data_IF_270844029622
#
_entry.id   IF_270844029622
#
_cell.length_a   1.000
_cell.length_b   1.000
_cell.length_c   1.000
_cell.angle_alpha   90.00
_cell.angle_beta   90.00
_cell.angle_gamma   90.00
#
_symmetry.space_group_name_H-M   'P 1'
#
loop_
_entity.id
_entity.type
_entity.pdbx_description
1 polymer ?
#
# COMPACT_ATOMS: atom_id res chain seq x y z
N UNK A 1 29.46 30.04 -19.31
CA UNK A 1 28.71 31.62 -19.71
C UNK A 1 29.68 31.01 -21.30
N UNK A 2 28.55 30.36 -22.21
CA UNK A 2 28.56 29.86 -23.37
C UNK A 2 27.05 30.55 -23.74
N UNK A 3 27.36 31.56 -24.47
CA UNK A 3 26.02 32.56 -24.73
C UNK A 3 26.27 32.43 -25.95
N UNK A 4 24.48 31.97 -26.42
CA UNK A 4 24.63 31.56 -28.05
C UNK A 4 23.30 32.19 -28.31
N UNK A 5 23.47 32.53 -29.76
CA UNK A 5 21.98 32.99 -30.48
C UNK A 5 20.83 31.88 -30.28
N UNK A 6 19.82 31.93 -30.66
CA UNK A 6 18.64 31.56 -30.25
C UNK A 6 18.33 30.49 -31.28
N UNK A 7 19.57 30.64 -32.64
CA UNK A 7 19.55 29.58 -33.79
C UNK A 7 20.59 28.75 -33.17
N UNK A 8 21.55 28.77 -32.82
CA UNK A 8 22.41 28.19 -32.13
C UNK A 8 22.17 27.07 -30.95
N UNK A 9 21.05 27.82 -30.07
CA UNK A 9 20.79 26.86 -29.26
C UNK A 9 20.17 25.99 -29.87
N UNK A 10 19.12 26.08 -30.39
CA UNK A 10 18.32 25.01 -31.09
C UNK A 10 19.17 23.94 -31.76
N UNK A 11 20.01 24.35 -32.19
CA UNK A 11 20.42 22.92 -33.42
C UNK A 11 21.60 22.54 -32.40
N UNK A 12 22.19 23.18 -31.06
CA UNK A 12 23.12 22.01 -30.38
C UNK A 12 22.00 21.63 -29.25
N UNK A 13 20.78 21.72 -29.06
CA UNK A 13 19.89 20.83 -28.19
C UNK A 13 19.10 19.67 -29.46
N UNK A 14 18.98 19.61 -30.40
CA UNK A 14 18.22 19.36 -31.87
C UNK A 14 16.80 19.44 -31.76
N UNK A 15 16.60 20.65 -31.10
CA UNK A 15 15.41 21.50 -31.32
C UNK A 15 15.02 21.82 -32.22
N UNK A 16 13.77 22.00 -32.73
CA UNK A 16 12.93 23.38 -33.95
C UNK A 16 13.10 24.69 -33.35
N UNK A 17 13.98 24.94 -34.19
CA UNK A 17 13.84 27.22 -34.03
C UNK A 17 12.48 27.50 -33.54
N UNK A 18 11.52 26.50 -34.38
CA UNK A 18 9.63 27.14 -33.54
C UNK A 18 9.34 26.69 -32.19
N UNK A 19 10.07 25.57 -31.29
CA UNK A 19 10.45 25.11 -30.17
C UNK A 19 10.74 26.12 -29.31
N UNK A 20 12.23 26.38 -29.95
CA UNK A 20 13.09 27.58 -28.96
C UNK A 20 12.06 28.94 -29.24
N UNK A 21 11.36 29.82 -30.17
CA UNK A 21 10.85 30.64 -30.13
C UNK A 21 9.51 30.51 -29.19
N UNK A 22 8.56 29.38 -29.03
CA UNK A 22 7.85 29.12 -28.50
C UNK A 22 8.39 29.29 -26.35
N UNK A 23 9.53 28.63 -26.40
CA UNK A 23 10.11 28.56 -25.23
C UNK A 23 10.32 30.24 -24.74
N UNK A 24 11.17 30.76 -25.54
CA UNK A 24 11.23 32.72 -25.60
C UNK A 24 9.96 33.21 -25.30
N UNK A 25 8.99 32.92 -26.09
CA UNK A 25 7.35 33.82 -25.95
C UNK A 25 6.81 33.40 -24.72
N UNK A 26 7.16 32.04 -24.03
CA UNK A 26 6.80 31.77 -22.52
C UNK A 26 7.64 31.95 -21.57
N UNK A 27 8.47 33.29 -21.65
CA UNK A 27 9.43 33.48 -20.80
C UNK A 27 10.58 32.72 -19.91
N UNK A 28 10.56 31.72 -20.75
CA UNK A 28 11.30 30.47 -20.03
C UNK A 28 13.00 30.47 -20.80
N UNK A 29 13.69 30.83 -21.39
CA UNK A 29 14.66 31.05 -21.87
C UNK A 29 15.48 32.72 -21.22
N UNK A 30 16.78 32.32 -20.47
CA UNK A 30 17.43 33.67 -19.11
C UNK A 30 18.13 34.18 -20.59
N UNK A 31 18.36 35.42 -21.03
CA UNK A 31 19.51 36.02 -21.76
C UNK A 31 20.38 36.53 -20.91
N UNK A 32 21.51 36.76 -21.51
CA UNK A 32 22.81 37.27 -20.95
C UNK A 32 22.44 38.76 -21.09
N UNK A 33 23.26 39.77 -20.40
CA UNK A 33 23.25 41.29 -20.78
C UNK A 33 23.27 41.27 -22.51
N UNK A 34 24.25 40.73 -23.36
CA UNK A 34 24.06 41.39 -25.02
C UNK A 34 23.23 40.90 -25.27
N UNK A 35 21.97 40.22 -24.91
CA UNK A 35 20.40 40.24 -25.59
C UNK A 35 20.86 38.61 -26.15
N UNK A 36 21.82 37.88 -26.29
CA UNK A 36 22.04 36.05 -26.48
C UNK A 36 21.64 35.41 -25.50
N UNK A 37 20.96 33.75 -25.51
CA UNK A 37 20.62 32.95 -24.74
C UNK A 37 21.98 32.11 -23.44
N UNK A 38 21.78 32.66 -22.53
CA UNK A 38 22.69 31.88 -21.60
C UNK A 38 22.54 30.63 -21.43
N UNK A 39 23.04 29.67 -22.12
CA UNK A 39 22.74 28.13 -22.35
C UNK A 39 22.60 27.29 -21.33
N UNK A 40 22.78 27.92 -20.01
CA UNK A 40 23.52 27.02 -18.94
C UNK A 40 22.57 27.52 -18.10
N UNK A 41 22.48 28.35 -17.48
CA UNK A 41 21.61 29.08 -17.01
C UNK A 41 19.59 28.86 -17.59
N UNK A 42 19.27 28.68 -18.70
CA UNK A 42 18.13 28.12 -20.01
C UNK A 42 18.07 26.77 -19.23
N UNK A 43 19.20 26.26 -19.50
CA UNK A 43 18.64 24.68 -19.91
C UNK A 43 18.49 24.31 -18.06
N UNK A 44 19.16 24.44 -16.94
CA UNK A 44 18.76 24.59 -15.31
C UNK A 44 17.42 24.86 -15.13
N UNK A 45 16.82 25.62 -15.81
CA UNK A 45 15.35 26.29 -15.37
C UNK A 45 14.64 25.23 -16.46
N UNK A 46 14.57 25.41 -17.19
CA UNK A 46 13.81 24.09 -18.45
C UNK A 46 14.04 22.43 -17.37
N UNK A 47 14.88 22.16 -16.45
CA UNK A 47 15.39 20.94 -15.78
C UNK A 47 14.21 21.28 -14.85
N UNK A 48 14.10 22.14 -14.46
CA UNK A 48 13.76 22.39 -12.83
C UNK A 48 12.11 22.51 -13.18
N UNK A 49 11.63 22.96 -14.18
CA UNK A 49 10.54 23.19 -14.62
C UNK A 49 9.55 22.34 -15.57
N UNK A 50 10.27 21.48 -15.62
CA UNK A 50 10.18 20.34 -16.91
C UNK A 50 9.09 18.92 -16.17
N UNK A 51 7.92 18.98 -16.35
CA UNK A 51 7.15 18.13 -16.46
C UNK A 51 7.48 16.66 -16.53
N UNK A 52 7.65 15.68 -16.09
CA UNK A 52 8.20 14.17 -16.51
C UNK A 52 6.91 13.51 -17.07
N UNK A 53 5.73 14.21 -17.49
CA UNK A 53 4.74 13.29 -18.15
C UNK A 53 4.25 13.77 -19.18
N UNK A 54 5.35 14.55 -19.88
CA UNK A 54 4.40 14.51 -21.42
C UNK A 54 5.74 14.43 -22.72
N UNK A 55 6.37 13.16 -22.80
CA UNK A 55 7.28 12.39 -23.80
C UNK A 55 6.05 11.61 -24.73
N UNK A 56 4.99 11.86 -24.61
CA UNK A 56 4.07 11.22 -25.65
C UNK A 56 3.22 11.90 -26.60
N UNK A 57 3.61 12.10 -27.73
CA UNK A 57 2.57 12.71 -29.01
C UNK A 57 1.65 13.01 -28.92
N UNK A 58 1.57 14.07 -29.60
CA UNK A 58 0.25 15.44 -30.14
C UNK A 58 -0.80 14.71 -30.48
N UNK A 59 -1.79 15.89 -29.98
CA UNK A 59 -3.25 16.23 -30.59
C UNK A 59 -3.56 17.51 -30.85
N UNK A 60 -3.89 17.97 -31.93
CA UNK A 60 -3.90 19.54 -32.27
C UNK A 60 -5.07 19.73 -32.11
N UNK A 61 -5.47 20.97 -31.23
CA UNK A 61 -6.75 21.90 -31.68
C UNK A 61 -6.34 23.35 -31.52
N UNK A 62 -7.25 23.97 -32.37
CA UNK A 62 -6.67 25.09 -32.85
C UNK A 62 -7.22 26.57 -31.43
N UNK A 63 -6.65 27.47 -31.38
CA UNK A 63 -7.26 28.74 -30.56
C UNK A 63 -7.88 29.72 -31.22
N UNK A 64 -8.59 30.14 -30.22
CA UNK A 64 -9.16 31.94 -30.68
C UNK A 64 -8.85 32.45 -29.43
N UNK A 65 -8.09 33.63 -30.04
CA UNK A 65 -7.65 34.96 -29.63
C UNK A 65 -8.25 35.34 -28.35
N UNK A 66 -7.67 35.68 -27.01
CA UNK A 66 -7.18 37.01 -26.74
C UNK A 66 -7.86 38.14 -26.76
N UNK A 67 -7.70 39.13 -25.44
CA UNK A 67 -7.52 40.00 -25.74
C UNK A 67 -7.59 40.61 -23.91
N UNK A 68 -6.21 40.90 -23.33
CA UNK A 68 -5.65 41.83 -22.24
C UNK A 68 -6.07 43.06 -22.12
N UNK A 69 -6.48 43.60 -20.91
CA UNK A 69 -6.69 45.15 -20.49
C UNK A 69 -6.44 45.11 -19.16
N UNK A 70 -5.75 46.01 -18.78
CA UNK A 70 -4.97 46.29 -17.62
C UNK A 70 -5.67 46.48 -16.19
N UNK A 71 -4.90 46.81 -15.43
CA UNK A 71 -5.47 48.09 -14.17
C UNK A 71 -6.95 47.62 -13.53
N UNK A 72 -6.43 48.24 -12.04
CA UNK A 72 -6.31 47.54 -10.84
C UNK A 72 -8.11 48.14 -9.93
N UNK A 73 -7.71 46.95 -8.54
CA UNK A 73 -8.73 47.26 -7.34
C UNK A 73 -10.18 47.19 -8.00
N UNK A 74 -10.99 46.47 -7.83
CA UNK A 74 -12.78 46.52 -6.97
C UNK A 74 -13.30 44.87 -6.12
N UNK A 75 -13.43 45.04 -5.22
CA UNK A 75 -14.43 44.04 -4.88
C UNK A 75 -14.38 42.45 -4.56
N UNK A 76 -14.62 41.96 -3.08
CA UNK A 76 -14.45 40.64 -2.52
C UNK A 76 -15.51 39.54 -3.76
N UNK A 77 -14.82 38.88 -4.84
CA UNK A 77 -15.52 38.07 -5.47
C UNK A 77 -15.76 36.99 -4.63
N UNK A 78 -17.21 36.91 -4.68
CA UNK A 78 -17.95 35.11 -4.06
C UNK A 78 -17.24 34.48 -4.75
N UNK A 79 -16.58 33.06 -4.10
CA UNK A 79 -16.07 32.34 -4.22
C UNK A 79 -16.67 31.51 -5.64
N UNK A 80 -16.19 31.64 -6.74
CA UNK A 80 -16.98 30.78 -8.33
C UNK A 80 -16.44 29.65 -8.32
N UNK A 81 -17.56 28.59 -7.21
CA UNK A 81 -17.22 27.02 -7.54
C UNK A 81 -16.77 26.93 -8.99
N UNK A 82 -15.79 26.49 -9.14
CA UNK A 82 -15.15 25.90 -10.34
C UNK A 82 -16.06 24.25 -10.45
N UNK A 83 -16.18 23.91 -11.62
CA UNK A 83 -16.84 22.90 -11.35
C UNK A 83 -16.48 21.83 -11.45
N UNK A 84 -16.76 21.48 -10.12
CA UNK A 84 -16.23 19.85 -9.75
C UNK A 84 -16.16 19.11 -10.62
N UNK A 85 -15.09 18.55 -11.52
CA UNK A 85 -15.06 17.47 -12.65
C UNK A 85 -15.72 16.02 -11.92
N UNK A 86 -16.68 15.71 -12.74
CA UNK A 86 -17.64 14.87 -12.06
C UNK A 86 -16.14 13.58 -11.53
N UNK A 87 -16.97 12.77 -10.68
CA UNK A 87 -16.03 11.51 -10.48
C UNK A 87 -16.12 11.31 -11.22
N UNK A 88 -14.36 10.37 -11.81
CA UNK A 88 -14.23 9.88 -13.44
C UNK A 88 -14.66 8.62 -13.33
N UNK A 89 -16.04 8.50 -13.98
CA UNK A 89 -16.78 7.13 -13.88
C UNK A 89 -15.75 5.63 -14.81
N UNK A 90 -15.11 6.19 -15.32
CA UNK A 90 -14.03 4.43 -15.77
C UNK A 90 -13.23 4.72 -14.60
N UNK A 91 -12.80 5.71 -13.65
CA UNK A 91 -11.89 4.96 -12.66
C UNK A 91 -13.10 4.01 -11.47
N UNK A 92 -14.04 4.83 -11.24
CA UNK A 92 -15.13 4.05 -10.16
C UNK A 92 -15.59 2.42 -10.84
N UNK A 93 -15.44 2.40 -11.84
CA UNK A 93 -15.99 1.16 -12.51
C UNK A 93 -14.73 0.20 -12.54
N UNK A 94 -13.74 1.16 -12.68
CA UNK A 94 -11.96 0.06 -12.61
C UNK A 94 -12.14 -0.22 -11.09
N UNK A 95 -12.26 0.66 -9.84
CA UNK A 95 -12.02 -0.04 -8.70
C UNK A 95 -12.96 -1.01 -8.14
N UNK A 96 -14.38 -0.61 -9.13
CA UNK A 96 -15.29 -2.09 -8.65
C UNK A 96 -14.73 -3.47 -8.96
N UNK A 97 -14.66 -3.46 -10.12
CA UNK A 97 -13.85 -4.67 -10.64
C UNK A 97 -12.84 -5.03 -9.82
N UNK A 98 -11.72 -4.39 -9.68
CA UNK A 98 -11.16 -4.59 -9.15
C UNK A 98 -11.18 -5.40 -7.36
N UNK A 99 -11.76 -4.67 -6.87
CA UNK A 99 -12.77 -5.04 -5.41
C UNK A 99 -13.38 -6.21 -5.97
N UNK A 100 -14.06 -6.60 -6.67
CA UNK A 100 -14.63 -7.86 -7.36
C UNK A 100 -13.92 -8.75 -7.39
N UNK A 101 -12.81 -8.74 -8.20
CA UNK A 101 -11.74 -9.87 -8.61
C UNK A 101 -10.57 -10.01 -6.88
N UNK A 102 -10.71 -9.00 -6.12
CA UNK A 102 -10.05 -9.49 -5.01
C UNK A 102 -11.24 -10.49 -3.88
N UNK A 103 -12.17 -10.00 -4.38
CA UNK A 103 -13.54 -10.90 -2.99
C UNK A 103 -13.74 -12.18 -3.87
N UNK A 104 -13.70 -12.73 -5.37
CA UNK A 104 -13.64 -13.99 -5.91
C UNK A 104 -12.25 -14.88 -5.36
N UNK A 105 -11.09 -13.94 -5.73
CA UNK A 105 -10.11 -14.69 -5.04
C UNK A 105 -10.17 -14.91 -3.42
N UNK A 106 -10.20 -14.51 -2.67
CA UNK A 106 -10.61 -14.39 -1.25
C UNK A 106 -11.54 -15.69 -1.35
N UNK A 107 -12.63 -15.66 -1.33
CA UNK A 107 -13.53 -16.80 -1.55
C UNK A 107 -12.91 -17.96 -2.59
N UNK A 108 -12.35 -17.51 -3.35
CA UNK A 108 -11.51 -19.17 -3.59
C UNK A 108 -10.43 -19.97 -2.56
N UNK A 109 -10.13 -18.95 -1.97
CA UNK A 109 -9.05 -18.93 -0.93
C UNK A 109 -9.46 -19.79 -0.08
N UNK A 110 -10.79 -19.36 0.82
CA UNK A 110 -11.76 -20.05 1.55
C UNK A 110 -12.24 -21.40 1.19
N UNK A 111 -12.46 -21.75 -0.02
CA UNK A 111 -13.07 -22.64 -0.42
C UNK A 111 -11.85 -24.01 -0.62
N UNK A 112 -10.28 -23.29 -1.00
CA UNK A 112 -9.35 -24.04 -0.90
C UNK A 112 -8.80 -24.32 0.47
N UNK A 113 -9.34 -23.97 1.19
CA UNK A 113 -9.03 -23.96 2.65
C UNK A 113 -7.12 -23.03 2.97
N UNK A 114 -6.98 -22.25 2.16
CA UNK A 114 -5.95 -21.69 2.63
C UNK A 114 -6.66 -20.14 3.27
N UNK A 115 -7.69 -20.07 3.06
CA UNK A 115 -7.90 -18.45 4.16
C UNK A 115 -9.49 -19.31 5.06
N UNK A 116 -8.99 -18.87 6.10
CA UNK A 116 -10.11 -18.95 7.64
C UNK A 116 -10.44 -18.15 8.00
N UNK A 117 -11.37 -18.17 8.47
CA UNK A 117 -11.49 -16.58 9.51
C UNK A 117 -11.04 -16.73 10.83
N UNK A 118 -10.30 -15.49 10.88
CA UNK A 118 -9.57 -14.93 12.03
C UNK A 118 -10.41 -15.47 13.77
N UNK A 119 -11.72 -15.21 13.71
CA UNK A 119 -12.41 -14.81 14.77
C UNK A 119 -12.55 -16.17 15.19
N UNK A 120 -12.49 -17.02 14.45
CA UNK A 120 -12.96 -18.79 14.73
C UNK A 120 -11.80 -19.18 15.41
N UNK A 121 -10.42 -18.82 14.55
CA UNK A 121 -9.54 -19.41 14.75
C UNK A 121 -8.78 -18.48 16.04
N UNK A 122 -8.70 -17.84 16.75
CA UNK A 122 -8.75 -16.93 17.68
C UNK A 122 -9.54 -17.59 19.11
N UNK A 123 -10.56 -18.00 18.87
CA UNK A 123 -11.51 -18.40 19.79
C UNK A 123 -11.07 -20.29 20.40
N UNK A 124 -11.03 -20.55 18.64
CA UNK A 124 -10.46 -21.75 19.41
C UNK A 124 -9.14 -22.29 19.67
N UNK A 125 -8.21 -21.64 19.40
CA UNK A 125 -7.03 -21.09 19.95
C UNK A 125 -7.17 -20.74 21.57
N UNK A 126 -7.57 -20.07 21.82
CA UNK A 126 -7.86 -19.44 23.49
C UNK A 126 -8.96 -20.85 24.06
N UNK A 127 -9.48 -21.43 23.74
CA UNK A 127 -10.34 -22.31 24.12
C UNK A 127 -9.24 -23.56 24.40
N UNK A 128 -8.45 -23.99 23.58
CA UNK A 128 -7.17 -24.73 23.74
C UNK A 128 -6.17 -24.88 24.57
N UNK A 129 -5.84 -23.25 24.87
CA UNK A 129 -5.10 -22.97 25.57
C UNK A 129 -5.51 -23.08 27.15
N UNK A 130 -6.80 -22.91 27.24
CA UNK A 130 -7.35 -23.01 28.23
C UNK A 130 -7.53 -24.55 28.69
N UNK A 131 -8.01 -25.20 27.61
CA UNK A 131 -8.25 -26.43 28.39
C UNK A 131 -6.83 -27.53 28.47
N UNK A 132 -5.72 -27.03 28.15
CA UNK A 132 -4.57 -27.48 28.19
C UNK A 132 -4.27 -27.12 29.22
N UNK A 133 -4.60 -25.87 29.66
CA UNK A 133 -4.12 -25.26 31.45
C UNK A 133 -4.69 -26.31 32.50
N UNK A 134 -5.92 -26.25 32.32
CA UNK A 134 -6.98 -26.89 32.52
C UNK A 134 -6.46 -28.32 33.43
N UNK A 135 -5.92 -28.97 32.51
CA UNK A 135 -5.36 -30.22 32.03
C UNK A 135 -4.46 -30.54 33.10
N UNK A 136 -3.38 -30.07 32.59
CA UNK A 136 -2.16 -29.43 33.51
C UNK A 136 -2.52 -29.18 34.66
N UNK A 137 -3.12 -28.10 35.48
CA UNK A 137 -3.77 -27.85 37.04
C UNK A 137 -4.45 -28.93 37.56
N UNK A 138 -5.02 -29.72 36.65
CA UNK A 138 -5.64 -31.11 37.05
C UNK A 138 -4.78 -31.93 37.86
N UNK A 139 -3.34 -32.32 37.33
CA UNK A 139 -2.47 -33.09 38.34
C UNK A 139 -2.62 -33.11 39.06
N UNK A 140 -1.55 -31.70 39.88
CA UNK A 140 -1.51 -31.91 41.53
C UNK A 140 -2.09 -32.40 42.23
N UNK A 141 -3.56 -31.92 42.36
CA UNK A 141 -4.20 -33.27 43.22
C UNK A 141 -4.21 -34.73 43.24
N UNK A 142 -4.33 -35.36 41.73
CA UNK A 142 -4.03 -36.36 41.65
C UNK A 142 -2.67 -37.35 41.59
N UNK A 143 -1.95 -36.45 41.83
CA UNK A 143 -0.08 -36.43 41.81
C UNK A 143 0.25 -36.63 43.49
N UNK A 144 -0.85 -35.80 44.37
CA UNK A 144 -0.25 -35.82 45.78
C UNK A 144 -0.22 -36.63 46.37
N UNK A 145 -1.09 -37.51 46.38
CA UNK A 145 -0.83 -38.92 47.10
C UNK A 145 -0.15 -39.98 46.56
N UNK A 146 0.09 -40.07 45.51
CA UNK A 146 1.02 -41.14 44.95
C UNK A 146 2.67 -40.70 45.01
N UNK A 147 2.70 -38.98 45.03
CA UNK A 147 4.07 -39.16 45.34
C UNK A 147 4.67 -39.22 46.84
N UNK A 148 3.50 -38.66 47.65
CA UNK A 148 3.52 -38.88 49.31
C UNK A 148 4.11 -40.00 49.68
N UNK A 149 3.55 -40.86 49.05
CA UNK A 149 4.15 -42.73 49.49
C UNK A 149 5.44 -42.94 48.80
N UNK A 150 6.52 -41.82 47.80
CA UNK A 150 7.39 -42.38 46.78
C UNK A 150 8.44 -42.05 48.22
N UNK A 151 9.57 -42.52 47.97
CA UNK A 151 11.09 -42.51 48.79
C UNK A 151 12.14 -42.14 48.01
N UNK A 152 11.50 -42.25 46.40
CA UNK A 152 12.75 -42.51 45.77
C UNK A 152 13.13 -40.86 44.67
N UNK A 153 14.07 -40.50 45.04
CA UNK A 153 13.80 -39.23 44.20
C UNK A 153 13.47 -39.67 42.31
N UNK A 154 14.32 -40.37 41.88
CA UNK A 154 14.22 -41.07 40.89
C UNK A 154 12.80 -41.56 39.97
N UNK A 155 11.89 -42.67 40.97
CA UNK A 155 10.83 -42.30 40.85
C UNK A 155 9.71 -41.94 40.49
N UNK A 156 10.00 -40.17 41.87
CA UNK A 156 9.00 -39.80 42.00
C UNK A 156 9.17 -38.30 40.37
N UNK A 157 10.97 -38.01 40.25
CA UNK A 157 10.94 -37.68 38.87
C UNK A 157 10.18 -38.20 37.39
N UNK A 158 10.77 -39.38 38.03
CA UNK A 158 10.02 -40.82 36.57
C UNK A 158 8.37 -40.34 36.40
N UNK A 159 8.01 -40.83 37.03
CA UNK A 159 6.47 -40.68 37.49
C UNK A 159 6.13 -39.50 36.88
N UNK A 160 6.13 -37.88 37.50
CA UNK A 160 5.73 -36.89 37.70
C UNK A 160 5.99 -36.63 35.97
N UNK A 161 7.17 -36.85 35.54
CA UNK A 161 7.22 -36.59 33.69
C UNK A 161 6.54 -37.34 33.03
N UNK A 162 6.05 -38.80 33.37
CA UNK A 162 5.33 -39.51 32.34
C UNK A 162 3.92 -39.02 32.77
N UNK A 163 3.12 -38.62 34.08
CA UNK A 163 2.04 -37.58 33.95
C UNK A 163 1.77 -36.70 33.36
N UNK A 164 2.51 -35.84 33.05
CA UNK A 164 3.08 -34.63 32.23
C UNK A 164 3.17 -34.88 30.81
N UNK A 165 3.52 -36.25 30.48
CA UNK A 165 3.56 -36.31 29.43
C UNK A 165 1.95 -37.11 28.94
N UNK A 166 1.53 -37.67 29.39
CA UNK A 166 0.53 -38.24 28.90
C UNK A 166 -0.82 -37.09 28.66
N UNK A 167 -0.61 -35.88 30.19
CA UNK A 167 -1.55 -34.86 30.08
C UNK A 167 -0.88 -34.06 28.90
N UNK A 168 -0.17 -34.02 28.60
CA UNK A 168 0.17 -33.13 27.29
C UNK A 168 -0.22 -33.68 25.89
N UNK A 169 0.00 -35.29 25.85
CA UNK A 169 -0.48 -36.41 24.69
C UNK A 169 -2.08 -36.15 24.72
N UNK A 170 -3.05 -35.83 25.77
CA UNK A 170 -4.30 -36.18 25.65
C UNK A 170 -4.86 -34.79 25.67
N UNK A 171 -4.11 -33.28 25.62
CA UNK A 171 -4.34 -31.84 25.27
C UNK A 171 -4.14 -31.87 23.83
N UNK A 172 -3.24 -33.01 23.19
CA UNK A 172 -2.80 -32.66 21.88
C UNK A 172 -4.16 -32.94 20.84
N UNK A 173 -4.55 -34.30 21.44
CA UNK A 173 -5.50 -35.09 20.84
C UNK A 173 -6.67 -34.24 20.51
N UNK A 174 -6.98 -33.70 21.90
CA UNK A 174 -8.60 -33.01 21.88
C UNK A 174 -8.36 -31.51 21.58
N UNK A 175 -7.30 -31.29 21.61
CA UNK A 175 -6.79 -30.06 20.36
C UNK A 175 -6.97 -30.09 19.21
N UNK A 176 -6.43 -31.62 18.71
CA UNK A 176 -6.86 -31.36 17.10
C UNK A 176 -8.41 -31.52 16.87
N UNK A 177 -9.16 -32.49 17.76
CA UNK A 177 -10.81 -32.80 17.73
C UNK A 177 -11.10 -30.98 17.34
N UNK A 178 -10.77 -30.44 18.83
CA UNK A 178 -11.94 -29.47 18.17
C UNK A 178 -11.63 -28.28 17.44
N UNK A 179 -9.95 -28.29 16.99
CA UNK A 179 -9.87 -27.36 15.17
C UNK A 179 -10.28 -27.91 14.39
N UNK A 180 -10.49 -29.46 13.83
CA UNK A 180 -11.07 -29.63 13.08
C UNK A 180 -12.48 -29.74 12.89
N UNK A 181 -13.04 -29.82 14.07
CA UNK A 181 -14.82 -29.32 14.48
C UNK A 181 -14.54 -28.09 14.29
N UNK A 182 -14.03 -26.89 14.78
CA UNK A 182 -14.41 -25.16 14.74
C UNK A 182 -14.01 -24.84 13.29
N UNK A 183 -13.07 -25.49 12.42
CA UNK A 183 -13.12 -25.27 10.89
C UNK A 183 -13.98 -25.93 10.19
N UNK A 184 -14.65 -26.61 10.43
CA UNK A 184 -15.65 -27.38 9.65
C UNK A 184 -17.00 -28.16 10.39
N UNK A 185 -17.60 -26.85 10.60
CA UNK A 185 -18.63 -27.12 11.62
C UNK A 185 -19.72 -27.37 10.80
N UNK A 186 -20.03 -28.46 9.79
CA UNK A 186 -21.04 -29.43 9.11
C UNK A 186 -20.51 -29.99 8.51
N UNK A 187 -19.14 -31.28 9.10
CA UNK A 187 -19.60 -32.24 8.96
C UNK A 187 -19.49 -33.85 10.06
#
# INVERSE_FOLDING_TARGET
>A
MTVLSRTEYAASKGWSRQYVGKLAKQGRLIYASDGKIDVEATDQYLEMTGDPARSNSGTRITPVAATSVQQPWIAPALPTSAPQAAPDYHQAKTRLALAQAERAEADLQKITGELVDREVVDQAAFATGRMTRDLLLSLPPKLAPVLSAMTSTWDIEKHLLGEIRQALEEAERLSAEDFSHALNPGN
#
